data_IF_914967552726
#
_entry.id   IF_914967552726
#
_cell.length_a   1.000
_cell.length_b   1.000
_cell.length_c   1.000
_cell.angle_alpha   90.00
_cell.angle_beta   90.00
_cell.angle_gamma   90.00
#
_symmetry.space_group_name_H-M   'P 1'
#
loop_
_entity.id
_entity.type
_entity.pdbx_description
1 polymer ?
#
# COMPACT_ATOMS: atom_id res chain seq x y z
N UNK A 1 6.59 22.10 -26.97
CA UNK A 1 5.02 21.21 -26.63
C UNK A 1 5.48 20.58 -25.55
N UNK A 2 5.18 21.46 -24.86
CA UNK A 2 5.33 20.70 -23.13
C UNK A 2 4.26 20.08 -22.73
N UNK A 3 4.15 18.55 -23.13
CA UNK A 3 3.31 17.36 -22.28
C UNK A 3 2.95 17.90 -21.14
N UNK A 4 1.59 18.19 -20.34
CA UNK A 4 1.75 18.32 -19.44
C UNK A 4 1.17 16.56 -18.78
N UNK A 5 2.54 16.36 -17.67
CA UNK A 5 1.98 14.81 -17.20
C UNK A 5 1.17 14.99 -16.20
N UNK A 6 -0.15 14.29 -16.41
CA UNK A 6 -1.01 13.65 -16.40
C UNK A 6 -0.91 12.74 -15.12
N UNK A 7 0.49 12.27 -14.82
CA UNK A 7 1.00 11.70 -13.95
C UNK A 7 0.98 11.93 -12.67
N UNK A 8 0.74 12.98 -12.28
CA UNK A 8 0.88 13.55 -11.12
C UNK A 8 -0.73 13.40 -9.97
N UNK A 9 -1.89 12.57 -10.86
CA UNK A 9 -3.25 12.62 -10.06
C UNK A 9 -3.28 11.14 -9.70
N UNK A 10 -2.56 10.15 -9.94
CA UNK A 10 -2.74 8.50 -9.58
C UNK A 10 -2.01 7.43 -8.77
N UNK A 11 -0.24 8.82 -8.41
CA UNK A 11 -0.38 8.30 -7.44
C UNK A 11 -1.17 8.84 -5.95
N UNK A 12 -1.61 9.59 -5.83
CA UNK A 12 -2.76 9.56 -4.81
C UNK A 12 -3.60 8.77 -4.19
N UNK A 13 -4.04 8.01 -5.35
CA UNK A 13 -4.74 6.64 -4.80
C UNK A 13 -3.70 5.61 -4.54
N UNK A 14 -2.96 5.68 -5.15
CA UNK A 14 -2.22 4.15 -4.93
C UNK A 14 -1.28 4.73 -3.38
N UNK A 15 -1.22 5.59 -2.30
CA UNK A 15 -0.95 5.79 -1.21
C UNK A 15 -2.17 6.02 -0.43
N UNK A 16 -3.48 6.00 -0.70
CA UNK A 16 -4.63 6.48 0.20
C UNK A 16 -5.37 5.28 0.70
N UNK A 17 -5.73 4.32 -0.62
CA UNK A 17 -6.10 3.53 -0.53
C UNK A 17 -5.27 2.17 0.71
N UNK A 18 -4.43 2.22 0.05
CA UNK A 18 -3.53 0.91 1.08
C UNK A 18 -3.82 1.57 2.46
N UNK A 19 -3.43 2.17 2.62
CA UNK A 19 -3.77 3.07 3.55
C UNK A 19 -4.85 3.05 4.56
N UNK A 20 -6.20 3.34 3.78
CA UNK A 20 -7.10 3.36 4.68
C UNK A 20 -7.70 1.62 4.91
N UNK A 21 -7.23 0.73 3.54
CA UNK A 21 -7.29 -0.64 4.28
C UNK A 21 -6.69 -1.28 5.25
N UNK A 22 -5.12 -0.63 5.32
CA UNK A 22 -4.64 -0.98 6.41
C UNK A 22 -4.84 -0.43 7.73
N UNK A 23 -5.58 0.85 7.90
CA UNK A 23 -6.54 1.23 9.03
C UNK A 23 -7.61 0.76 9.40
N UNK A 24 -8.23 0.14 8.45
CA UNK A 24 -9.71 -0.83 8.79
C UNK A 24 -9.48 -2.38 8.97
N UNK A 25 -8.09 -2.58 8.52
CA UNK A 25 -8.44 -3.90 8.71
C UNK A 25 -7.78 -4.69 10.46
N UNK A 26 -8.66 -5.31 10.78
CA UNK A 26 -8.73 -6.14 11.74
C UNK A 26 -7.53 -6.78 12.19
N UNK A 27 -6.62 -7.29 11.53
CA UNK A 27 -5.36 -7.94 11.73
C UNK A 27 -4.28 -6.74 12.12
N UNK A 28 -4.34 -5.99 11.38
CA UNK A 28 -3.48 -4.79 10.73
C UNK A 28 -3.76 -4.09 12.53
N UNK A 29 -4.97 -3.58 13.18
CA UNK A 29 -5.57 -3.25 14.19
C UNK A 29 -5.14 -4.08 15.14
N UNK A 30 -5.11 -5.49 15.35
CA UNK A 30 -4.71 -6.37 16.49
C UNK A 30 -3.23 -6.22 16.93
N UNK A 31 -2.50 -5.95 15.76
CA UNK A 31 -0.95 -6.32 15.27
C UNK A 31 -0.21 -4.42 15.99
N UNK A 32 -0.77 -4.01 15.15
CA UNK A 32 -0.38 -2.14 15.76
C UNK A 32 -0.77 -1.77 17.19
N UNK A 33 -1.99 -2.03 16.88
CA UNK A 33 -2.77 -1.31 17.70
C UNK A 33 -3.85 -0.15 17.58
N UNK A 34 -4.96 -0.17 17.88
CA UNK A 34 -5.46 1.83 17.71
C UNK A 34 -5.38 2.68 18.43
N UNK A 35 -5.19 3.66 18.52
CA UNK A 35 -4.91 4.91 16.19
C UNK A 35 -4.00 3.93 15.57
N UNK A 36 -4.21 3.46 14.52
CA UNK A 36 -2.50 3.48 13.66
C UNK A 36 -2.24 5.02 12.77
N UNK A 37 -1.19 5.40 13.27
CA UNK A 37 -0.66 6.86 12.59
C UNK A 37 -0.17 6.34 11.60
N UNK A 38 0.15 7.30 10.62
CA UNK A 38 0.89 6.68 9.56
C UNK A 38 2.19 8.03 9.62
N UNK A 39 3.49 7.41 9.15
CA UNK A 39 4.71 8.02 9.32
C UNK A 39 4.93 9.08 8.87
N UNK A 40 5.60 10.18 8.62
CA UNK A 40 6.09 11.40 8.26
C UNK A 40 6.85 10.92 7.21
N UNK A 41 7.51 9.72 6.80
CA UNK A 41 8.69 9.52 5.92
C UNK A 41 8.07 8.48 4.77
N UNK A 42 7.10 8.74 4.06
CA UNK A 42 6.74 7.73 2.92
C UNK A 42 7.95 7.54 1.80
N UNK A 43 8.39 6.42 2.15
CA UNK A 43 9.73 6.14 0.67
C UNK A 43 8.87 5.55 -0.39
N UNK A 44 9.05 5.64 -1.43
CA UNK A 44 8.65 4.48 -2.37
C UNK A 44 9.18 5.76 -3.78
N UNK A 45 9.46 4.59 -4.86
CA UNK A 45 9.84 4.84 -5.92
C UNK A 45 8.34 4.29 -7.19
N UNK A 46 8.37 5.51 -7.87
CA UNK A 46 7.60 5.27 -9.41
C UNK A 46 7.96 5.25 -10.23
N UNK A 47 8.56 4.17 -11.02
CA UNK A 47 9.29 4.70 -12.96
C UNK A 47 8.16 4.04 -13.40
N UNK A 48 7.22 5.38 -13.82
CA UNK A 48 6.42 5.39 -14.65
C UNK A 48 6.56 6.31 -16.26
N UNK A 49 6.24 5.26 -18.01
CA UNK A 49 6.46 5.84 -18.38
C UNK A 49 4.93 5.71 -19.12
N UNK A 50 4.33 6.22 -20.19
CA UNK A 50 3.11 6.73 -21.26
C UNK A 50 2.50 5.10 -21.01
N UNK A 51 2.86 3.75 -21.42
CA UNK A 51 2.21 2.26 -21.55
C UNK A 51 2.24 1.60 -20.54
N UNK A 52 3.67 2.12 -19.81
CA UNK A 52 4.10 0.71 -18.82
C UNK A 52 4.80 1.47 -17.40
N UNK A 53 4.53 0.54 -16.17
CA UNK A 53 5.62 1.29 -15.45
C UNK A 53 5.29 0.60 -14.08
N UNK A 54 6.16 0.85 -13.03
CA UNK A 54 6.40 0.14 -11.67
C UNK A 54 6.49 1.35 -10.14
N UNK A 55 5.47 0.72 -9.37
CA UNK A 55 5.15 1.41 -8.29
C UNK A 55 5.50 1.02 -7.16
N UNK A 56 6.45 1.10 -6.22
CA UNK A 56 6.66 0.54 -5.12
C UNK A 56 6.65 1.39 -3.96
N UNK A 57 5.90 1.37 -3.41
CA UNK A 57 5.44 2.40 -1.79
C UNK A 57 5.85 1.66 -0.60
N UNK A 58 6.79 2.30 0.06
CA UNK A 58 6.70 1.46 1.48
C UNK A 58 6.53 3.21 2.48
N UNK A 59 5.30 2.97 2.61
CA UNK A 59 4.33 3.67 4.12
C UNK A 59 4.34 3.44 6.26
N UNK A 60 5.75 4.10 6.52
CA UNK A 60 5.37 3.28 7.42
C UNK A 60 4.58 3.86 8.48
N UNK A 61 3.58 2.93 9.28
CA UNK A 61 2.19 3.35 10.58
C UNK A 61 3.04 2.49 11.59
N UNK A 62 2.76 3.51 12.82
CA UNK A 62 3.02 2.79 13.68
C UNK A 62 1.88 2.94 14.97
N UNK A 63 1.35 2.06 15.83
CA UNK A 63 0.21 2.09 16.74
C UNK A 63 0.86 2.35 18.03
N UNK A 64 -0.18 2.25 18.87
CA UNK A 64 0.35 2.23 20.41
C UNK A 64 0.94 0.98 21.12
N UNK A 65 0.83 -0.54 20.36
CA UNK A 65 1.35 -1.77 20.76
C UNK A 65 2.68 -2.12 19.57
N UNK A 66 2.41 -1.13 18.44
CA UNK A 66 3.79 -1.74 17.36
C UNK A 66 3.88 -1.10 16.12
N UNK A 67 5.08 -0.97 16.16
CA UNK A 67 5.51 -0.21 14.63
C UNK A 67 5.22 -1.12 13.02
N UNK A 68 4.71 -0.99 12.13
CA UNK A 68 4.67 -1.41 10.83
C UNK A 68 5.18 -0.89 9.55
N UNK A 69 5.54 -1.51 8.64
CA UNK A 69 5.73 -0.87 7.49
C UNK A 69 4.86 -1.41 6.56
N UNK A 70 3.51 -0.61 5.72
CA UNK A 70 2.83 -0.90 4.07
C UNK A 70 3.45 -1.13 3.39
N UNK A 71 4.10 -2.02 2.37
CA UNK A 71 3.98 -2.78 0.98
C UNK A 71 3.33 -2.42 0.24
N UNK A 72 3.35 -1.87 -0.65
CA UNK A 72 2.20 -1.54 -1.97
C UNK A 72 3.36 -1.88 -3.75
N UNK A 73 3.01 -2.98 -4.18
CA UNK A 73 3.44 -3.00 -5.15
C UNK A 73 2.39 -2.88 -6.28
N UNK A 74 2.63 -2.31 -7.45
CA UNK A 74 1.79 -1.83 -8.27
C UNK A 74 2.68 -1.94 -9.94
N UNK A 75 2.14 -2.33 -10.78
CA UNK A 75 2.66 -2.07 -11.92
C UNK A 75 1.02 -1.45 -13.13
N UNK A 76 2.15 -0.38 -13.53
CA UNK A 76 1.22 -0.12 -14.90
C UNK A 76 1.45 -0.86 -16.51
N UNK A 77 0.57 -1.62 -16.84
CA UNK A 77 0.35 -1.84 -18.02
C UNK A 77 -0.72 -1.29 -18.94
N UNK A 78 -0.41 -1.68 -20.20
CA UNK A 78 -1.59 -1.15 -21.12
C UNK A 78 -2.32 0.76 -20.87
N UNK A 79 -1.73 1.36 -20.16
CA UNK A 79 -1.97 2.83 -19.32
C UNK A 79 -2.71 2.40 -18.06
N UNK A 80 -3.08 0.81 -17.45
CA UNK A 80 -3.50 0.55 -16.39
C UNK A 80 -2.64 -0.19 -15.53
N UNK A 81 -3.60 0.51 -14.13
CA UNK A 81 -2.61 0.17 -13.10
C UNK A 81 -3.43 -1.19 -12.59
N UNK A 82 -2.06 -2.12 -12.29
CA UNK A 82 -2.72 -3.54 -11.61
C UNK A 82 -1.79 -3.10 -10.20
N UNK A 83 -2.55 -3.66 -9.14
CA UNK A 83 -1.84 -3.79 -7.94
C UNK A 83 -1.51 -5.15 -7.93
N UNK A 84 -0.19 -5.37 -7.99
CA UNK A 84 0.86 -6.71 -7.36
C UNK A 84 0.87 -7.53 -6.29
N UNK A 85 0.91 -6.14 -5.03
CA UNK A 85 1.17 -6.39 -3.47
C UNK A 85 0.62 -5.38 -3.15
N UNK A 86 0.30 -5.55 -1.78
CA UNK A 86 -0.46 -5.39 -0.78
C UNK A 86 -0.41 -5.66 0.25
N UNK A 87 0.89 -5.19 1.61
CA UNK A 87 1.25 -5.96 2.80
C UNK A 87 1.71 -5.30 3.54
N UNK A 88 1.01 -5.25 4.65
CA UNK A 88 1.86 -4.92 6.12
C UNK A 88 2.44 -6.34 6.69
N UNK A 89 4.04 -5.03 6.73
CA UNK A 89 4.85 -6.11 7.64
C UNK A 89 4.97 -5.43 9.10
N UNK A 90 4.94 -6.28 10.26
CA UNK A 90 5.14 -5.96 11.43
C UNK A 90 6.05 -5.86 12.11
N UNK A 91 7.21 -4.58 12.46
CA UNK A 91 8.63 -4.81 12.60
C UNK A 91 9.27 -6.00 13.79
N UNK A 92 8.33 -5.87 14.84
CA UNK A 92 9.12 -6.90 15.49
C UNK A 92 8.74 -8.19 15.37
N UNK A 93 7.85 -9.11 14.95
CA UNK A 93 7.41 -10.26 14.78
C UNK A 93 7.54 -10.24 13.27
N UNK A 94 8.04 -9.56 12.15
CA UNK A 94 8.23 -10.05 10.55
C UNK A 94 6.99 -10.35 10.31
N UNK A 95 5.92 -10.38 10.44
CA UNK A 95 5.02 -10.66 10.49
C UNK A 95 4.30 -10.04 9.51
N UNK A 96 3.66 -10.47 8.11
CA UNK A 96 3.20 -10.04 6.78
C UNK A 96 1.85 -10.23 6.65
N UNK A 97 0.84 -8.93 6.66
CA UNK A 97 -0.43 -9.29 6.76
C UNK A 97 -0.87 -9.21 5.16
N UNK A 98 -1.22 -9.70 4.21
CA UNK A 98 -1.77 -9.77 2.79
C UNK A 98 -3.05 -8.56 2.90
N UNK A 99 -3.16 -7.34 2.16
CA UNK A 99 -4.57 -6.89 2.14
C UNK A 99 -5.29 -6.48 1.21
N UNK A 100 -4.29 -7.42 0.16
CA UNK A 100 -4.72 -7.15 -1.23
C UNK A 100 -6.11 -8.59 -1.49
N UNK A 101 -5.99 -9.52 -1.22
CA UNK A 101 -7.22 -10.41 -0.25
C UNK A 101 -7.62 -9.45 0.33
N UNK A 102 -8.50 -8.92 0.04
CA UNK A 102 -9.98 -8.14 0.94
C UNK A 102 -10.21 -9.47 1.70
N UNK A 103 -10.72 -9.07 3.24
CA UNK A 103 -11.01 -9.97 3.89
C UNK A 103 -11.56 -11.60 3.50
N UNK A 104 -10.81 -12.29 3.23
CA UNK A 104 -10.96 -13.69 2.21
C UNK A 104 -11.91 -14.06 1.93
N UNK A 105 -12.93 -14.07 0.63
CA UNK A 105 -13.87 -15.21 1.19
C UNK A 105 -13.81 -16.40 1.18
N UNK A 106 -13.93 -17.01 2.41
CA UNK A 106 -13.61 -18.24 2.63
C UNK A 106 -14.71 -18.36 1.80
N UNK A 107 -14.14 -20.02 1.09
CA UNK A 107 -14.99 -20.35 0.19
C UNK A 107 -14.58 -20.22 -1.56
N UNK A 108 -13.71 -20.99 -1.98
CA UNK A 108 -13.94 -21.48 -3.20
C UNK A 108 -12.99 -22.81 -2.66
N UNK A 109 -14.56 -24.09 -2.36
CA UNK A 109 -14.48 -25.36 -2.73
C UNK A 109 -14.17 -25.66 -3.91
#
# INVERSE_FOLDING_TARGET
MVMIVFSAIKSTDLYKDPLARAKTDPAVIEALGSPIREGFLVSGNTNVNAASGEGNLSIPISGPKEKGTIYVAATKSLGRWNYSGLVVEIEKTHQRIDLLRGPAPANQR
#
